data_IF_271953316800
#
_entry.id   IF_271953316800
#
_cell.length_a   1.000
_cell.length_b   1.000
_cell.length_c   1.000
_cell.angle_alpha   90.00
_cell.angle_beta   90.00
_cell.angle_gamma   90.00
#
_symmetry.space_group_name_H-M   'P 1'
#
loop_
_entity.id
_entity.type
_entity.pdbx_description
1 polymer ?
#
# COMPACT_ATOMS: atom_id res chain seq x y z
N UNK A 1 18.15 16.34 6.43
CA UNK A 1 17.55 14.64 6.11
C UNK A 1 16.47 15.11 5.33
N UNK A 2 16.29 14.61 4.21
CA UNK A 2 15.43 14.33 3.16
C UNK A 2 14.28 13.86 4.12
N UNK A 3 13.21 15.33 3.57
CA UNK A 3 11.79 15.04 4.23
C UNK A 3 11.08 14.06 3.93
N UNK A 4 10.91 12.70 4.47
CA UNK A 4 10.24 11.61 4.07
C UNK A 4 8.44 11.66 4.11
N UNK A 5 7.81 10.96 3.44
CA UNK A 5 5.92 11.18 3.22
C UNK A 5 5.40 10.05 3.36
N UNK A 6 4.41 9.79 3.60
CA UNK A 6 3.77 8.70 3.46
C UNK A 6 2.39 8.72 2.87
N UNK A 7 1.61 8.24 1.28
CA UNK A 7 0.62 7.94 1.10
C UNK A 7 -0.05 6.61 1.23
N UNK A 8 -1.20 6.99 1.88
CA UNK A 8 -2.00 5.60 2.55
C UNK A 8 -3.21 5.44 2.07
N UNK A 9 -3.40 4.41 0.59
CA UNK A 9 -4.28 4.33 -0.71
C UNK A 9 -5.87 3.40 0.19
N UNK A 10 -6.66 4.47 1.00
CA UNK A 10 -8.04 3.61 1.75
C UNK A 10 -9.50 3.95 0.98
N UNK A 11 -9.29 4.19 0.00
CA UNK A 11 -10.36 4.71 -1.05
C UNK A 11 -11.36 3.15 -1.38
N UNK A 12 -10.86 2.09 -1.21
CA UNK A 12 -11.31 0.95 -2.25
C UNK A 12 -12.68 0.33 -1.31
N UNK A 13 -13.70 -0.09 -1.96
CA UNK A 13 -14.85 -0.45 -1.56
C UNK A 13 -15.12 -1.79 -0.29
N UNK A 14 -13.84 -2.38 -0.81
CA UNK A 14 -13.63 -3.81 0.48
C UNK A 14 -14.38 -4.42 0.16
N UNK A 15 -15.35 -5.06 -0.73
CA UNK A 15 -16.44 -6.01 -1.08
C UNK A 15 -16.37 -7.01 -0.85
N UNK A 16 -15.07 -7.60 -0.55
CA UNK A 16 -14.54 -9.43 0.10
C UNK A 16 -15.05 -9.73 1.56
N UNK A 17 -15.23 -8.25 1.90
CA UNK A 17 -15.04 -8.27 3.69
C UNK A 17 -16.71 -8.10 4.30
N UNK A 18 -17.54 -7.66 2.88
CA UNK A 18 -19.08 -7.76 3.38
C UNK A 18 -19.14 -9.11 4.35
N UNK A 19 -20.36 -8.72 5.51
CA UNK A 19 -21.03 -7.76 6.27
C UNK A 19 -19.95 -6.68 6.61
N UNK A 20 -18.82 -6.85 7.20
CA UNK A 20 -18.11 -6.27 8.22
C UNK A 20 -17.80 -4.23 7.24
N UNK A 21 -17.83 -4.40 6.12
CA UNK A 21 -17.08 -3.53 5.35
C UNK A 21 -18.62 -2.31 5.12
N UNK A 22 -19.58 -2.90 4.90
CA UNK A 22 -20.67 -2.29 4.69
C UNK A 22 -21.06 -1.03 5.60
N UNK A 23 -20.73 -0.42 6.68
CA UNK A 23 -20.76 0.53 7.22
C UNK A 23 -19.22 1.44 7.90
N UNK A 24 -18.10 0.30 7.53
CA UNK A 24 -16.78 0.23 8.53
C UNK A 24 -16.02 0.05 7.09
N UNK A 25 -15.10 1.32 6.64
CA UNK A 25 -14.14 1.19 5.74
C UNK A 25 -12.89 -0.32 5.99
N UNK A 26 -12.70 -1.20 5.14
CA UNK A 26 -11.94 -2.13 5.53
C UNK A 26 -10.70 -2.09 5.88
N UNK A 27 -9.77 -0.92 5.75
CA UNK A 27 -8.86 0.12 6.87
C UNK A 27 -9.17 0.45 8.40
N UNK A 28 -10.43 0.25 8.61
CA UNK A 28 -10.78 0.96 9.99
C UNK A 28 -11.34 -0.45 10.66
N UNK A 29 -11.61 -1.68 10.00
CA UNK A 29 -11.73 -2.97 10.56
C UNK A 29 -10.32 -2.91 11.00
N UNK A 30 -10.77 -3.54 12.85
CA UNK A 30 -10.33 -3.56 13.89
C UNK A 30 -9.34 -5.22 14.11
N UNK A 31 -7.76 -5.04 13.58
CA UNK A 31 -7.32 -6.66 13.94
C UNK A 31 -6.59 -6.62 15.15
N UNK A 32 -6.74 -7.62 16.68
CA UNK A 32 -6.39 -7.55 17.48
C UNK A 32 -6.47 -6.41 18.37
N UNK A 33 -7.84 -5.40 17.88
CA UNK A 33 -8.05 -4.51 18.55
C UNK A 33 -7.72 -3.37 18.17
N UNK A 34 -6.99 -3.23 17.11
CA UNK A 34 -6.47 -1.94 16.89
C UNK A 34 -6.87 -1.80 14.85
N UNK A 35 -7.20 -0.58 14.60
CA UNK A 35 -7.95 -0.38 13.20
C UNK A 35 -6.11 -0.64 12.47
N UNK A 36 -6.38 -1.22 11.19
CA UNK A 36 -5.13 -1.90 10.30
C UNK A 36 -4.36 -0.91 9.72
N UNK A 37 -5.00 0.34 9.42
CA UNK A 37 -4.37 1.72 9.09
C UNK A 37 -3.16 2.66 10.02
N UNK A 38 -3.81 2.10 11.20
CA UNK A 38 -3.19 2.39 12.42
C UNK A 38 -2.27 1.84 13.03
N UNK A 39 -2.18 0.58 12.39
CA UNK A 39 -0.91 0.20 12.84
C UNK A 39 0.21 0.45 11.65
N UNK A 40 -0.13 0.40 10.56
CA UNK A 40 0.82 1.25 9.34
C UNK A 40 0.99 2.63 9.45
N UNK A 41 0.64 3.68 10.00
CA UNK A 41 0.65 5.12 10.72
C UNK A 41 1.43 5.09 12.04
N UNK A 42 1.33 4.08 12.71
CA UNK A 42 2.07 4.07 14.27
C UNK A 42 3.63 3.63 13.75
N UNK A 43 3.98 2.74 13.05
CA UNK A 43 5.14 1.94 12.29
C UNK A 43 5.59 3.47 11.43
N UNK A 44 5.13 3.99 10.54
CA UNK A 44 5.70 5.47 9.84
C UNK A 44 6.16 6.42 11.01
N UNK A 45 5.58 6.45 12.15
CA UNK A 45 5.48 7.81 13.44
C UNK A 45 7.03 7.38 14.16
N UNK A 46 7.25 5.64 13.89
CA UNK A 46 8.29 5.35 14.39
C UNK A 46 9.38 5.77 14.05
N UNK A 47 9.72 5.60 12.86
CA UNK A 47 10.40 6.24 11.66
C UNK A 47 10.59 7.87 11.52
N UNK A 48 9.78 8.27 12.06
CA UNK A 48 9.58 9.54 11.81
C UNK A 48 8.97 10.29 10.64
N UNK A 49 8.60 9.80 10.02
CA UNK A 49 7.64 10.22 8.87
C UNK A 49 6.26 10.25 9.40
N UNK A 50 6.06 11.92 9.33
CA UNK A 50 5.05 12.77 10.24
C UNK A 50 3.75 12.82 9.55
N UNK A 51 3.82 13.19 7.84
CA UNK A 51 3.29 13.99 7.03
C UNK A 51 2.80 13.01 6.25
N UNK A 52 1.53 12.51 6.52
CA UNK A 52 0.84 11.78 5.84
C UNK A 52 -0.38 11.97 5.48
N UNK A 53 -0.63 11.34 4.11
CA UNK A 53 -1.43 11.94 2.90
C UNK A 53 -2.21 10.68 3.16
N UNK A 54 -3.86 10.33 3.49
CA UNK A 54 -4.65 9.26 3.81
C UNK A 54 -5.41 9.45 2.26
N UNK A 55 -5.46 8.76 1.58
CA UNK A 55 -6.26 8.71 0.07
C UNK A 55 -7.65 8.33 0.14
N UNK A 56 -8.74 8.61 0.47
CA UNK A 56 -10.12 8.00 0.66
C UNK A 56 -11.21 7.94 0.01
N UNK A 57 -12.14 7.09 -0.27
CA UNK A 57 -13.31 7.53 -1.27
C UNK A 57 -14.51 6.77 -0.73
N UNK A 58 -14.53 5.27 -0.40
CA UNK A 58 -15.64 4.98 0.22
C UNK A 58 -15.46 4.74 1.78
N UNK A 59 -16.93 5.98 2.01
CA UNK A 59 -17.10 5.60 3.72
C UNK A 59 -15.71 6.82 3.72
N UNK A 60 -15.31 7.97 3.22
CA UNK A 60 -13.92 8.78 3.36
C UNK A 60 -14.61 9.56 4.91
N UNK A 61 -15.56 10.08 5.08
CA UNK A 61 -15.75 10.86 6.25
C UNK A 61 -15.15 9.96 7.95
N UNK A 62 -15.41 8.44 7.37
CA UNK A 62 -15.19 7.87 8.62
C UNK A 62 -13.48 8.36 9.48
N UNK A 63 -12.60 8.34 8.17
CA UNK A 63 -11.05 8.71 8.44
C UNK A 63 -10.61 9.85 9.20
N UNK A 64 -12.12 10.98 9.25
CA UNK A 64 -11.21 11.85 10.13
C UNK A 64 -11.19 12.49 11.22
N UNK A 65 -11.41 11.70 12.17
CA UNK A 65 -10.85 11.15 13.14
C UNK A 65 -9.05 10.82 13.53
N UNK A 66 -8.95 10.47 12.25
CA UNK A 66 -7.54 9.91 12.14
C UNK A 66 -6.47 11.54 12.03
N UNK A 67 -6.95 12.83 11.88
CA UNK A 67 -6.21 14.11 11.46
C UNK A 67 -6.25 14.52 13.31
N UNK A 68 -7.36 14.07 13.91
CA UNK A 68 -7.23 14.62 15.25
C UNK A 68 -6.50 14.04 15.87
N UNK A 69 -6.03 12.83 15.58
CA UNK A 69 -5.09 11.82 16.71
C UNK A 69 -3.98 11.77 16.01
N UNK A 70 -4.01 12.03 14.66
CA UNK A 70 -1.95 11.85 14.10
C UNK A 70 -2.20 13.45 13.51
N UNK A 71 -1.17 14.85 14.53
CA UNK A 71 -1.34 15.87 13.37
C UNK A 71 0.00 15.14 12.56
N UNK A 72 -0.58 16.39 11.77
CA UNK A 72 0.17 16.46 9.90
C UNK A 72 -0.25 15.08 8.80
N UNK A 73 -1.48 14.26 9.67
CA UNK A 73 -1.91 14.06 8.65
C UNK A 73 -3.19 14.30 8.02
N UNK A 74 -3.49 14.29 6.34
CA UNK A 74 -4.36 14.88 5.71
C UNK A 74 -5.16 13.51 5.03
N UNK A 75 -6.25 14.39 5.00
CA UNK A 75 -7.26 13.08 4.03
C UNK A 75 -7.46 13.94 2.85
N UNK A 76 -7.67 13.10 1.62
CA UNK A 76 -7.20 13.29 0.13
C UNK A 76 -8.37 12.63 0.15
N UNK A 77 -9.30 13.00 -1.10
CA UNK A 77 -10.63 12.15 -1.50
C UNK A 77 -10.12 12.32 -2.98
N UNK A 78 -10.40 11.00 -3.30
CA UNK A 78 -10.28 10.07 -4.35
C UNK A 78 -11.98 9.89 -5.01
N UNK A 79 -11.96 11.08 -6.86
CA UNK A 79 -13.27 10.80 -6.57
C UNK A 79 -13.83 9.76 -7.69
N UNK A 80 -12.93 9.69 -8.22
CA UNK A 80 -12.69 8.67 -9.20
C UNK A 80 -12.70 7.09 -8.49
N UNK A 81 -13.21 6.62 -7.48
CA UNK A 81 -12.87 5.48 -6.38
C UNK A 81 -13.89 4.34 -7.20
N UNK A 82 -14.95 4.70 -7.40
CA UNK A 82 -16.15 3.52 -8.37
C UNK A 82 -15.96 3.66 -9.62
N UNK A 83 -14.94 4.02 -10.49
CA UNK A 83 -15.15 4.22 -11.81
C UNK A 83 -13.79 4.23 -12.06
N UNK A 84 -12.79 4.12 -11.18
CA UNK A 84 -11.36 3.71 -11.76
C UNK A 84 -10.27 2.81 -10.89
N UNK A 85 -10.06 2.27 -11.30
CA UNK A 85 -8.98 1.06 -10.16
C UNK A 85 -8.12 1.84 -9.67
N UNK A 86 -6.79 1.39 -8.73
CA UNK A 86 -6.09 1.94 -7.67
C UNK A 86 -5.37 3.14 -8.42
N UNK A 87 -4.78 2.72 -9.06
CA UNK A 87 -3.82 4.01 -10.13
C UNK A 87 -4.78 5.51 -9.78
N UNK A 88 -6.34 5.72 -9.13
CA UNK A 88 -6.72 6.68 -9.00
C UNK A 88 -6.12 7.51 -8.15
N UNK A 89 -6.19 6.13 -6.92
CA UNK A 89 -5.48 6.88 -5.60
C UNK A 89 -4.08 7.48 -5.83
N UNK A 90 -3.47 6.77 -6.60
CA UNK A 90 -1.95 7.44 -6.82
C UNK A 90 -2.11 8.86 -7.24
N UNK A 91 -3.00 9.16 -8.59
CA UNK A 91 -3.71 10.29 -9.19
C UNK A 91 -3.88 11.23 -8.68
N UNK A 92 -4.40 10.79 -7.84
CA UNK A 92 -5.17 12.10 -6.20
C UNK A 92 -3.86 12.92 -5.92
N UNK A 93 -2.99 12.15 -5.68
CA UNK A 93 -1.67 12.74 -4.94
C UNK A 93 -0.40 12.88 -5.82
N UNK A 94 -0.19 12.65 -7.28
CA UNK A 94 1.08 13.04 -8.13
C UNK A 94 1.53 14.28 -7.54
N UNK A 95 1.00 15.33 -7.50
CA UNK A 95 1.47 16.74 -7.02
C UNK A 95 2.57 16.34 -5.76
N UNK A 96 2.04 15.70 -4.73
CA UNK A 96 2.18 15.65 -3.45
C UNK A 96 3.73 14.55 -3.44
N UNK A 97 3.86 13.72 -4.16
CA UNK A 97 4.55 12.78 -4.29
C UNK A 97 5.80 12.87 -5.24
N UNK A 98 5.40 13.99 -6.17
CA UNK A 98 6.27 14.22 -7.21
C UNK A 98 7.92 14.57 -7.00
N UNK A 99 8.05 15.00 -6.08
CA UNK A 99 9.87 15.51 -5.49
C UNK A 99 10.31 15.10 -3.95
N UNK A 100 9.26 14.07 -3.32
CA UNK A 100 9.57 13.76 -1.93
C UNK A 100 9.85 12.14 -2.12
N UNK A 101 11.12 11.78 -0.92
CA UNK A 101 10.94 10.38 -0.19
C UNK A 101 9.62 10.14 -0.14
N UNK A 102 8.94 9.19 -0.42
CA UNK A 102 7.84 9.02 -0.63
C UNK A 102 7.67 7.49 0.02
N UNK A 103 6.87 6.89 1.35
CA UNK A 103 5.88 5.71 1.43
C UNK A 103 5.00 5.61 0.71
N UNK A 104 4.51 4.28 -0.15
CA UNK A 104 3.40 4.54 -0.68
C UNK A 104 2.81 2.71 0.05
N UNK A 105 1.68 3.07 0.89
CA UNK A 105 1.39 1.72 1.76
C UNK A 105 -0.23 1.63 1.27
N UNK A 106 -0.39 0.31 1.00
CA UNK A 106 -2.02 0.14 1.02
C UNK A 106 -2.29 0.43 2.68
N UNK A 107 -3.83 0.07 3.06
CA UNK A 107 -4.68 0.78 4.18
C UNK A 107 -4.96 -0.28 4.46
N UNK A 108 -5.23 -1.56 4.25
CA UNK A 108 -5.96 -2.62 4.63
C UNK A 108 -4.64 -3.53 5.10
N UNK A 109 -3.64 -3.06 5.77
CA UNK A 109 -2.05 -4.32 6.00
C UNK A 109 -2.38 -4.01 7.50
N UNK A 110 -2.23 -5.43 8.30
CA UNK A 110 -1.87 -5.25 9.46
C UNK A 110 -0.83 -5.47 9.84
N UNK A 111 0.10 -4.44 10.81
CA UNK A 111 1.14 -4.39 10.90
C UNK A 111 1.78 -5.23 12.13
N UNK A 112 2.13 -6.46 12.34
CA UNK A 112 2.30 -7.21 13.55
C UNK A 112 4.43 -6.63 14.17
N UNK A 113 4.85 -6.21 13.07
CA UNK A 113 5.94 -5.75 13.56
C UNK A 113 6.01 -4.50 13.05
N UNK A 114 6.25 -3.39 13.62
CA UNK A 114 6.59 -2.44 13.40
C UNK A 114 8.06 -2.03 13.00
N UNK A 115 8.94 -2.67 13.55
CA UNK A 115 10.52 -2.57 12.98
C UNK A 115 10.83 -2.30 11.69
N UNK A 116 9.63 -3.18 11.13
CA UNK A 116 9.65 -3.05 9.24
C UNK A 116 10.36 -1.79 8.70
N UNK A 117 9.57 -0.75 9.61
CA UNK A 117 9.43 1.22 8.99
C UNK A 117 10.76 1.63 9.48
N UNK A 118 11.57 0.48 10.31
CA UNK A 118 12.91 1.63 10.73
C UNK A 118 14.28 1.55 10.03
N UNK A 119 14.32 0.23 9.10
CA UNK A 119 15.25 -0.39 8.83
C UNK A 119 16.06 0.81 7.44
N UNK A 120 16.97 1.31 7.37
CA UNK A 120 17.67 2.14 5.93
C UNK A 120 17.47 1.50 5.14
N UNK A 121 16.61 2.77 4.24
CA UNK A 121 16.58 2.55 2.92
C UNK A 121 17.28 3.38 2.23
N UNK A 122 17.96 2.68 1.89
CA UNK A 122 19.20 3.73 0.22
C UNK A 122 19.27 3.70 -0.93
N UNK A 123 17.62 3.12 -1.91
CA UNK A 123 17.02 2.81 -2.71
C UNK A 123 15.48 2.92 -2.54
N UNK A 124 14.56 3.07 -3.69
CA UNK A 124 13.61 2.76 -3.88
C UNK A 124 13.07 1.13 -3.64
N UNK A 125 12.44 1.10 -3.63
CA UNK A 125 12.08 -0.41 -3.08
C UNK A 125 10.77 -0.93 -2.42
N UNK A 126 10.43 -2.23 -3.26
CA UNK A 126 9.48 -2.76 -2.49
C UNK A 126 9.34 -3.55 -1.15
N UNK A 127 8.77 -3.46 -0.09
CA UNK A 127 8.66 -4.85 0.95
C UNK A 127 7.99 -5.90 0.42
N UNK A 128 9.15 -6.73 0.65
CA UNK A 128 8.41 -8.26 0.16
C UNK A 128 8.89 -9.36 0.86
N UNK A 129 8.12 -10.56 0.25
CA UNK A 129 8.34 -12.08 1.51
C UNK A 129 8.51 -13.17 0.55
N UNK A 130 9.72 -13.53 0.93
CA UNK A 130 10.17 -14.18 0.13
C UNK A 130 9.31 -15.71 -0.13
N UNK A 131 8.78 -16.16 -1.17
CA UNK A 131 8.44 -17.67 -1.21
C UNK A 131 8.83 -18.47 -2.08
N UNK A 132 8.89 -19.68 -1.08
CA UNK A 132 9.94 -20.92 -2.01
C UNK A 132 8.64 -21.81 -2.64
N UNK A 133 9.07 -21.97 -4.01
CA UNK A 133 7.89 -22.92 -4.85
C UNK A 133 6.94 -21.35 -5.41
N UNK A 134 5.71 -21.87 -6.17
CA UNK A 134 5.19 -21.64 -6.61
C UNK A 134 3.65 -20.16 -5.67
N UNK A 135 4.37 -19.37 -6.77
CA UNK A 135 2.96 -18.20 -6.13
C UNK A 135 1.87 -17.74 -7.01
N UNK A 136 0.68 -17.78 -7.01
CA UNK A 136 0.05 -16.87 -7.82
C UNK A 136 -0.34 -15.04 -7.98
N UNK A 137 0.43 -14.84 -6.73
CA UNK A 137 0.18 -13.65 -6.20
C UNK A 137 1.07 -12.59 -7.10
N UNK A 138 1.07 -11.27 -6.45
CA UNK A 138 1.95 -10.36 -6.76
C UNK A 138 3.26 -10.71 -6.42
N UNK A 139 4.41 -10.34 -7.63
CA UNK A 139 5.79 -10.93 -7.20
C UNK A 139 6.55 -10.32 -7.83
N UNK A 140 8.07 -10.47 -7.85
CA UNK A 140 8.69 -9.58 -8.15
C UNK A 140 9.73 -10.45 -8.50
N UNK A 141 10.40 -10.18 -10.20
CA UNK A 141 11.59 -10.68 -10.87
C UNK A 141 13.19 -10.34 -10.36
N UNK A 142 13.81 -10.53 -10.00
CA UNK A 142 15.22 -10.04 -9.91
C UNK A 142 16.19 -10.04 -11.37
N UNK A 143 17.10 -8.94 -11.28
CA UNK A 143 18.13 -9.62 -12.18
C UNK A 143 19.54 -9.91 -11.16
N UNK A 144 20.47 -10.18 -11.99
CA UNK A 144 21.88 -10.72 -10.79
C UNK A 144 22.46 -9.55 -10.13
N UNK A 145 21.58 -8.63 -10.55
CA UNK A 145 22.22 -7.55 -9.16
C UNK A 145 21.04 -6.75 -8.29
N UNK A 146 19.78 -7.63 -7.95
CA UNK A 146 18.86 -7.67 -7.28
C UNK A 146 17.98 -6.06 -7.79
N UNK A 147 18.02 -6.08 -8.79
CA UNK A 147 17.21 -4.57 -9.69
C UNK A 147 15.98 -5.47 -9.95
N UNK A 148 14.16 -5.06 -9.34
CA UNK A 148 13.30 -5.90 -9.65
C UNK A 148 13.33 -5.29 -11.51
N UNK A 149 12.76 -6.50 -12.01
CA UNK A 149 12.84 -6.29 -13.73
C UNK A 149 11.21 -6.78 -14.54
N UNK A 150 10.21 -7.26 -13.40
CA UNK A 150 9.15 -7.60 -13.33
C UNK A 150 8.47 -7.46 -12.22
N UNK A 151 7.21 -6.52 -12.32
CA UNK A 151 6.30 -6.38 -11.29
C UNK A 151 4.90 -7.40 -12.00
N UNK A 152 4.66 -8.35 -11.08
CA UNK A 152 3.02 -8.84 -12.05
C UNK A 152 2.79 -10.21 -11.02
N UNK A 153 1.80 -10.77 -11.62
CA UNK A 153 1.37 -12.09 -11.13
C UNK A 153 2.21 -13.75 -11.53
N UNK A 154 2.31 -14.58 -10.58
CA UNK A 154 2.26 -15.62 -11.00
C UNK A 154 3.92 -15.53 -10.82
N UNK A 155 4.86 -16.09 -10.49
CA UNK A 155 6.27 -16.68 -10.18
C UNK A 155 6.86 -17.90 -9.12
N UNK A 156 7.83 -18.44 -9.19
CA UNK A 156 8.31 -19.44 -8.43
C UNK A 156 9.60 -19.07 -7.86
N UNK A 157 9.60 -19.58 -6.80
CA UNK A 157 11.06 -19.17 -5.77
C UNK A 157 11.46 -17.53 -6.18
N UNK A 158 10.41 -16.60 -5.56
CA UNK A 158 10.32 -15.05 -5.59
C UNK A 158 9.86 -14.37 -4.28
N UNK A 159 9.79 -13.13 -4.37
CA UNK A 159 9.53 -12.23 -3.49
C UNK A 159 8.01 -11.96 -4.01
N UNK A 160 6.99 -12.09 -2.98
CA UNK A 160 5.30 -11.98 -2.81
C UNK A 160 5.63 -10.29 -2.34
N UNK A 161 4.41 -9.15 -3.62
CA UNK A 161 4.20 -8.00 -2.74
C UNK A 161 3.54 -8.01 -1.71
N UNK A 162 3.73 -7.00 -0.54
CA UNK A 162 3.20 -6.59 0.73
C UNK A 162 2.14 -5.68 0.64
N UNK A 163 2.07 -4.67 -0.56
CA UNK A 163 1.51 -3.60 -0.33
C UNK A 163 1.90 -2.22 0.34
N UNK A 164 3.34 -2.60 0.81
CA UNK A 164 4.14 -1.48 1.23
C UNK A 164 5.48 -1.13 -0.17
N UNK A 165 5.69 0.59 -0.06
CA UNK A 165 6.84 0.55 -1.23
C UNK A 165 7.36 1.45 -0.50
N UNK A 166 8.28 2.24 -1.07
CA UNK A 166 9.35 3.18 -0.73
C UNK A 166 9.83 3.74 -1.77
N UNK A 167 9.53 5.26 -2.27
CA UNK A 167 10.62 5.83 -3.40
C UNK A 167 10.89 7.24 -3.16
N UNK A 168 12.46 6.85 -3.69
CA UNK A 168 13.24 8.26 -3.38
C UNK A 168 12.77 9.22 -4.29
N UNK A 169 12.98 10.36 -3.89
CA UNK A 169 12.59 11.55 -4.92
C UNK A 169 12.23 11.62 -6.62
N UNK A 170 13.67 11.03 -6.95
CA UNK A 170 13.67 10.84 -8.55
C UNK A 170 12.65 9.46 -8.74
N UNK A 171 12.73 8.82 -8.42
CA UNK A 171 11.82 7.49 -8.74
C UNK A 171 10.20 7.75 -8.58
N UNK A 172 9.96 8.48 -7.18
CA UNK A 172 8.83 8.89 -7.38
C UNK A 172 7.95 10.14 -8.17
N UNK A 173 9.34 10.93 -8.76
CA UNK A 173 8.74 11.71 -9.85
C UNK A 173 8.50 11.14 -11.32
N UNK A 174 9.52 10.14 -11.57
CA UNK A 174 8.74 9.11 -12.73
C UNK A 174 7.77 8.62 -12.53
N UNK A 175 7.33 8.03 -11.28
CA UNK A 175 6.20 7.77 -11.55
C UNK A 175 4.85 8.58 -11.43
N UNK A 176 5.50 9.74 -11.00
CA UNK A 176 3.92 10.39 -10.76
C UNK A 176 3.87 11.31 -12.28
N UNK A 177 5.10 11.32 -13.13
CA UNK A 177 5.00 11.45 -14.47
C UNK A 177 4.05 10.73 -15.52
N UNK A 178 4.38 8.88 -14.85
CA UNK A 178 3.77 7.88 -15.63
C UNK A 178 2.78 7.68 -15.72
N UNK A 179 2.20 8.13 -14.37
CA UNK A 179 0.42 8.12 -14.36
C UNK A 179 -0.08 9.36 -14.40
N UNK A 180 0.62 10.51 -14.67
CA UNK A 180 -0.22 11.67 -15.16
C UNK A 180 -0.30 11.62 -16.94
N UNK A 181 1.16 11.08 -17.25
CA UNK A 181 0.97 11.23 -18.98
C UNK A 181 0.05 9.54 -19.31
N UNK A 182 -0.86 8.79 -18.86
CA UNK A 182 -1.79 7.56 -18.96
C UNK A 182 -2.89 8.27 -18.69
N UNK A 183 -3.00 9.36 -17.90
CA UNK A 183 -4.24 10.09 -17.64
C UNK A 183 -4.59 10.93 -19.06
N UNK A 184 -3.51 11.29 -19.33
CA UNK A 184 -3.72 12.07 -20.54
C UNK A 184 -3.78 11.32 -22.01
N UNK A 185 -3.45 9.72 -22.16
CA UNK A 185 -3.48 9.05 -23.54
C UNK A 185 -4.44 8.12 -23.22
N UNK A 186 -5.22 7.82 -22.13
CA UNK A 186 -6.38 7.39 -21.90
C UNK A 186 -5.40 5.56 -21.51
N UNK A 187 -7.05 4.54 -21.21
CA UNK A 187 -6.83 3.19 -21.57
C UNK A 187 -6.26 2.77 -19.75
N UNK A 188 -6.03 3.56 -18.59
CA UNK A 188 -5.56 3.40 -17.30
C UNK A 188 -7.16 3.29 -16.54
N UNK A 189 -8.39 2.80 -17.01
CA UNK A 189 -8.75 2.92 -15.87
C UNK A 189 -9.15 1.59 -14.90
N UNK A 190 -8.93 0.10 -15.28
CA UNK A 190 -8.89 -0.94 -15.11
C UNK A 190 -7.58 -1.16 -14.44
N UNK A 191 -6.42 -0.03 -14.22
CA UNK A 191 -5.01 -0.33 -14.28
C UNK A 191 -5.03 -0.16 -12.65
N UNK A 192 -3.94 -1.33 -12.01
CA UNK A 192 -3.20 -0.94 -10.62
C UNK A 192 -2.21 0.20 -11.12
N UNK A 193 -1.93 0.54 -9.79
CA UNK A 193 -0.52 1.85 -10.05
C UNK A 193 0.68 0.88 -9.90
N UNK A 194 0.42 -0.52 -9.61
CA UNK A 194 1.47 -1.26 -10.08
C UNK A 194 1.98 -1.33 -11.46
N UNK A 195 0.72 -1.87 -12.42
CA UNK A 195 1.22 -2.05 -13.82
C UNK A 195 1.91 -0.57 -14.61
N UNK A 196 1.91 0.16 -13.67
CA UNK A 196 2.33 1.51 -14.24
C UNK A 196 4.00 1.58 -13.79
N UNK A 197 4.12 1.11 -12.69
CA UNK A 197 5.35 0.55 -12.41
C UNK A 197 5.94 -0.47 -12.58
N UNK A 198 5.62 -1.54 -13.82
CA UNK A 198 6.36 -2.52 -14.54
C UNK A 198 6.07 -1.57 -15.86
N UNK A 199 5.11 -1.37 -16.25
CA UNK A 199 5.89 -0.65 -17.81
C UNK A 199 6.57 0.62 -17.59
N UNK A 200 7.21 0.87 -16.59
CA UNK A 200 7.99 1.90 -16.61
C UNK A 200 9.54 1.65 -15.85
N UNK A 201 9.81 0.23 -15.32
CA UNK A 201 11.09 -0.61 -14.97
C UNK A 201 12.60 -0.38 -15.61
N UNK A 202 12.12 0.03 -16.84
CA UNK A 202 13.51 1.03 -17.86
C UNK A 202 14.12 2.12 -17.08
N UNK A 203 13.08 3.11 -16.62
CA UNK A 203 13.64 4.29 -15.71
C UNK A 203 13.50 4.39 -14.29
N UNK A 204 12.96 3.25 -13.71
CA UNK A 204 12.77 2.99 -12.27
C UNK A 204 13.29 1.82 -11.63
N UNK A 205 14.39 2.18 -10.54
CA UNK A 205 15.57 1.77 -9.81
C UNK A 205 15.40 0.75 -8.93
N UNK A 206 14.19 0.03 -8.52
CA UNK A 206 13.73 -0.49 -7.49
C UNK A 206 14.12 -1.68 -7.33
N UNK A 207 14.25 -2.31 -6.53
CA UNK A 207 15.13 -3.35 -5.55
C UNK A 207 14.00 -4.03 -4.35
N UNK A 208 13.77 -5.08 -3.80
CA UNK A 208 13.29 -5.54 -2.85
C UNK A 208 14.11 -5.16 -1.52
N UNK A 209 12.76 -5.13 -0.84
CA UNK A 209 13.30 -5.11 0.77
C UNK A 209 12.89 -6.31 1.46
N UNK A 210 13.53 -7.29 1.89
CA UNK A 210 13.16 -8.44 2.43
C UNK A 210 12.12 -8.17 3.80
N UNK A 211 11.08 -8.75 3.98
CA UNK A 211 10.51 -8.84 5.41
C UNK A 211 10.17 -10.31 5.99
N UNK A 212 10.20 -10.54 6.92
CA UNK A 212 9.54 -11.84 7.62
C UNK A 212 8.20 -12.31 7.21
N UNK A 213 7.68 -13.21 7.04
CA UNK A 213 6.53 -13.60 6.26
C UNK A 213 5.11 -13.08 7.57
N UNK A 214 5.52 -13.14 8.85
CA UNK A 214 4.89 -12.60 10.30
C UNK A 214 4.83 -11.06 10.11
N UNK A 215 5.44 -10.18 9.78
CA UNK A 215 5.46 -8.88 9.89
C UNK A 215 4.31 -7.93 9.81
N UNK A 216 4.07 -8.65 8.75
CA UNK A 216 2.99 -7.70 7.83
C UNK A 216 2.03 -8.32 7.13
N UNK A 217 0.73 -8.42 7.86
CA UNK A 217 -0.20 -9.38 6.26
C UNK A 217 -1.50 -8.04 6.12
N UNK A 218 -1.08 -8.77 4.74
CA UNK A 218 -2.77 -7.97 4.10
C UNK A 218 -3.81 -8.63 4.86
N UNK A 219 -5.16 -7.70 5.04
CA UNK A 219 -6.27 -8.74 5.35
C UNK A 219 -7.12 -8.53 4.27
N UNK A 220 -7.60 -9.54 3.72
CA UNK A 220 -8.17 -9.81 2.07
C UNK A 220 -9.59 -10.35 2.33
N UNK A 221 -9.51 -11.39 2.79
CA UNK A 221 -11.00 -11.99 3.37
C UNK A 221 -11.37 -11.94 4.35
N UNK A 222 -12.35 -12.67 5.16
CA UNK A 222 -12.92 -12.88 6.14
C UNK A 222 -11.72 -14.02 6.64
N UNK A 223 -11.21 -14.61 6.34
CA UNK A 223 -10.72 -16.03 6.47
C UNK A 223 -9.07 -15.84 6.81
N UNK A 224 -8.53 -15.12 5.88
CA UNK A 224 -7.61 -14.24 6.67
C UNK A 224 -7.18 -13.61 8.06
N UNK A 225 -8.73 -12.44 8.23
CA UNK A 225 -8.91 -11.85 8.89
C UNK A 225 -8.69 -12.90 10.16
N UNK A 226 -10.09 -14.07 10.40
CA UNK A 226 -9.97 -14.84 11.44
C UNK A 226 -8.77 -15.60 11.63
N UNK A 227 -8.07 -15.92 10.61
CA UNK A 227 -6.35 -16.28 10.80
C UNK A 227 -5.54 -15.26 12.13
N UNK A 228 -5.75 -14.29 11.46
CA UNK A 228 -5.13 -13.29 12.22
C UNK A 228 -5.68 -13.11 14.06
N UNK A 229 -7.18 -13.05 13.48
CA UNK A 229 -7.63 -12.18 15.02
C UNK A 229 -8.87 -13.45 15.04
N UNK A 230 -8.54 -14.70 15.61
CA UNK A 230 -9.39 -15.79 16.01
C UNK A 230 -11.08 -14.71 16.62
N UNK A 231 -11.01 -13.63 17.84
CA UNK A 231 -12.51 -13.19 17.87
C UNK A 231 -13.15 -13.17 17.04
N UNK A 232 -12.94 -12.73 15.89
CA UNK A 232 -13.77 -13.07 14.88
C UNK A 232 -14.71 -14.57 14.72
N UNK A 233 -14.27 -15.55 14.66
CA UNK A 233 -14.86 -16.43 14.14
C UNK A 233 -16.03 -16.84 14.78
N UNK A 234 -16.38 -15.88 16.27
CA UNK A 234 -17.65 -16.00 17.11
C UNK A 234 -18.66 -15.57 16.82
N UNK A 235 -17.82 -13.89 15.97
CA UNK A 235 -18.70 -12.61 15.46
C UNK A 235 -19.34 -12.68 14.18
N UNK A 236 -18.82 -13.48 13.46
CA UNK A 236 -18.97 -13.84 12.02
C UNK A 236 -19.40 -15.43 12.12
N UNK A 237 -20.75 -15.66 12.59
CA UNK A 237 -21.29 -17.27 12.59
C UNK A 237 -21.42 -17.41 11.12
N UNK A 238 -20.73 -17.78 10.10
CA UNK A 238 -20.75 -18.30 8.82
C UNK A 238 -21.75 -19.29 8.70
#
# INVERSE_FOLDING_TARGET
>A
MDHEIAVLMAAGLGTRMRPLTIDTPKPLIKVCGRPMIETVIDGLKRRNVNEIYVVTGYLGSRFLYLTEKYPGLTIVKNEEYETVNNISSIKAVTEVIRNRNTFICEADLYIADPMIFTGKLEKSCYFGKYIAGHSDDWVFDLDGNGRIIRVGKVGDDCYNMCGLSYFMENDAAILADAIDNMYKSGGYEEMFWDDVVNMNLDKLKLSVYPVDNESITEIDSVEELCAVDPSYLDRIKL
#
